data_IF_647219652063
#
_entry.id   IF_647219652063
#
_cell.length_a   1.000
_cell.length_b   1.000
_cell.length_c   1.000
_cell.angle_alpha   90.00
_cell.angle_beta   90.00
_cell.angle_gamma   90.00
#
_symmetry.space_group_name_H-M   'P 1'
#
loop_
_entity.id
_entity.type
_entity.pdbx_description
1 polymer ?
#
# COMPACT_ATOMS: atom_id res chain seq x y z
N UNK A 1 -16.44 -10.27 -15.86
CA UNK A 1 -16.33 -9.72 -14.65
C UNK A 1 -14.43 -9.19 -15.15
N UNK A 2 -14.75 -7.46 -14.37
CA UNK A 2 -13.71 -7.12 -14.50
C UNK A 2 -12.54 -7.42 -13.41
N UNK A 3 -11.31 -7.37 -13.90
CA UNK A 3 -9.83 -8.22 -13.03
C UNK A 3 -9.35 -7.05 -13.07
N UNK A 4 -9.44 -6.07 -11.79
CA UNK A 4 -8.46 -5.04 -11.24
C UNK A 4 -7.47 -5.26 -11.16
N UNK A 5 -7.02 -6.43 -11.11
CA UNK A 5 -5.38 -6.63 -11.39
C UNK A 5 -4.49 -6.43 -12.45
N UNK A 6 -5.37 -7.42 -13.68
CA UNK A 6 -5.03 -6.84 -15.22
C UNK A 6 -4.65 -5.75 -15.38
N UNK A 7 -5.85 -4.55 -14.90
CA UNK A 7 -6.17 -3.23 -15.57
C UNK A 7 -4.91 -2.25 -14.77
N UNK A 8 -4.75 -3.07 -13.65
CA UNK A 8 -3.25 -1.99 -12.76
C UNK A 8 -2.18 -2.58 -13.58
N UNK A 9 -1.67 -4.18 -13.44
CA UNK A 9 -0.97 -4.58 -14.28
C UNK A 9 -0.48 -4.10 -15.50
N UNK A 10 -1.54 -4.04 -16.33
CA UNK A 10 -1.74 -3.30 -17.75
C UNK A 10 -1.25 -2.08 -17.78
N UNK A 11 -1.72 -0.98 -16.84
CA UNK A 11 -1.25 0.59 -17.00
C UNK A 11 0.20 0.66 -16.81
N UNK A 12 0.39 -0.33 -15.62
CA UNK A 12 2.25 0.00 -14.97
C UNK A 12 2.97 -0.45 -16.46
N UNK A 13 2.53 -1.72 -16.99
CA UNK A 13 3.58 -1.48 -18.26
C UNK A 13 3.38 -0.55 -19.15
N UNK A 14 2.10 -0.03 -19.49
CA UNK A 14 2.37 0.48 -20.63
C UNK A 14 2.83 2.01 -20.19
N UNK A 15 2.80 2.55 -18.99
CA UNK A 15 3.56 3.73 -18.69
C UNK A 15 4.85 3.43 -18.22
N UNK A 16 5.52 2.70 -18.09
CA UNK A 16 7.00 1.42 -17.31
C UNK A 16 7.14 2.39 -16.17
N UNK A 17 6.10 1.74 -15.42
CA UNK A 17 6.37 2.27 -14.34
C UNK A 17 6.55 1.12 -13.24
N UNK A 18 7.51 1.39 -12.42
CA UNK A 18 7.57 0.82 -10.97
C UNK A 18 6.92 0.15 -10.04
N UNK A 19 6.99 -0.74 -9.03
CA UNK A 19 6.08 -0.30 -8.10
C UNK A 19 6.44 -0.90 -6.68
N UNK A 20 6.47 -0.97 -5.71
CA UNK A 20 6.79 -1.44 -4.60
C UNK A 20 5.29 -1.21 -3.51
N UNK A 21 5.25 -2.58 -2.74
CA UNK A 21 4.39 -2.58 -1.67
C UNK A 21 4.69 -2.92 -0.36
N UNK A 22 4.15 -2.11 0.63
CA UNK A 22 4.38 -2.60 2.07
C UNK A 22 3.20 -2.91 2.74
N UNK A 23 2.99 -3.84 3.59
CA UNK A 23 1.50 -4.45 4.07
C UNK A 23 2.46 -5.08 5.33
N UNK A 24 1.11 -4.85 6.23
CA UNK A 24 0.90 -5.70 7.51
C UNK A 24 0.36 -7.25 7.46
N UNK A 25 -1.41 -6.36 8.65
CA UNK A 25 -2.13 -7.76 8.40
C UNK A 25 -2.31 -8.49 7.46
N UNK A 26 -2.41 -7.90 6.21
CA UNK A 26 -2.52 -8.31 5.49
C UNK A 26 -1.74 -9.66 4.85
N UNK A 27 -0.41 -9.92 4.80
CA UNK A 27 0.29 -10.67 5.05
C UNK A 27 0.92 -11.36 3.66
N UNK A 28 1.21 -9.52 2.69
CA UNK A 28 1.76 -9.89 1.29
C UNK A 28 0.38 -10.11 0.23
N UNK A 29 -0.92 -10.29 0.66
CA UNK A 29 -1.67 -10.71 -0.46
C UNK A 29 -2.17 -9.58 -1.68
N UNK A 30 -1.72 -8.00 -1.61
CA UNK A 30 -1.55 -7.47 -2.30
C UNK A 30 -0.35 -7.63 -3.12
N UNK A 31 0.48 -7.92 -2.96
CA UNK A 31 2.19 -7.92 -3.35
C UNK A 31 1.81 -9.74 -4.53
N UNK A 32 0.90 -10.62 -3.55
CA UNK A 32 0.84 -11.79 -4.01
C UNK A 32 -0.21 -11.71 -5.89
N UNK A 33 -1.15 -10.70 -5.19
CA UNK A 33 -2.42 -10.47 -5.85
C UNK A 33 -1.70 -9.88 -7.26
N UNK A 34 -0.75 -9.24 -7.34
CA UNK A 34 0.17 -8.66 -8.66
C UNK A 34 0.86 -9.29 -9.19
N UNK A 35 1.95 -10.05 -8.33
CA UNK A 35 2.59 -10.84 -8.96
C UNK A 35 2.50 -12.28 -9.50
N UNK A 36 1.20 -12.64 -9.22
CA UNK A 36 0.93 -13.92 -10.31
C UNK A 36 0.75 -14.18 -11.30
N UNK A 37 0.66 -13.34 -12.22
CA UNK A 37 1.34 -13.25 -13.92
C UNK A 37 2.75 -13.09 -14.63
N UNK A 38 3.62 -13.29 -13.39
CA UNK A 38 4.81 -12.51 -13.94
C UNK A 38 5.26 -11.26 -14.87
N UNK A 39 4.28 -10.50 -14.95
CA UNK A 39 4.07 -9.75 -16.04
C UNK A 39 4.97 -8.29 -15.53
N UNK A 40 4.99 -8.23 -14.23
CA UNK A 40 5.91 -7.50 -13.20
C UNK A 40 7.23 -7.48 -13.05
N UNK A 41 7.78 -8.57 -13.62
CA UNK A 41 9.07 -8.75 -12.72
C UNK A 41 10.20 -7.71 -13.23
N UNK A 42 10.19 -7.06 -14.26
CA UNK A 42 11.15 -6.11 -14.43
C UNK A 42 10.79 -4.82 -13.87
N UNK A 43 9.50 -4.47 -13.19
CA UNK A 43 8.99 -3.56 -12.74
C UNK A 43 8.53 -3.41 -11.28
N UNK A 44 8.47 -5.00 -10.97
CA UNK A 44 8.90 -4.67 -9.70
C UNK A 44 10.05 -4.57 -8.69
N UNK A 45 10.03 -3.59 -7.98
CA UNK A 45 11.24 -2.77 -6.66
C UNK A 45 11.13 -3.71 -6.18
N UNK A 46 10.42 -4.54 -4.93
CA UNK A 46 10.21 -5.18 -3.74
C UNK A 46 8.73 -4.64 -3.07
N UNK A 47 8.62 -5.21 -1.79
CA UNK A 47 7.84 -5.37 -1.16
C UNK A 47 8.17 -5.92 0.52
N UNK A 48 7.55 -5.85 1.47
CA UNK A 48 7.79 -5.58 3.02
C UNK A 48 6.36 -5.75 3.57
N UNK A 49 6.29 -6.86 4.31
CA UNK A 49 5.39 -7.50 5.47
C UNK A 49 6.04 -6.80 6.84
N UNK A 50 5.51 -6.04 7.67
CA UNK A 50 5.89 -5.45 8.97
C UNK A 50 4.42 -6.40 9.79
N UNK A 51 4.91 -7.00 10.82
CA UNK A 51 4.18 -8.01 11.76
C UNK A 51 3.54 -6.93 12.86
N UNK A 52 4.86 -6.40 12.95
CA UNK A 52 4.37 -5.52 14.20
C UNK A 52 5.19 -4.27 14.66
N UNK A 53 4.87 -3.07 15.32
CA UNK A 53 5.94 -1.77 15.19
C UNK A 53 7.55 -1.84 15.35
N UNK A 54 8.07 -3.32 16.24
CA UNK A 54 9.17 -3.45 16.23
C UNK A 54 9.85 -4.01 14.41
N UNK A 55 9.17 -4.47 14.29
CA UNK A 55 9.68 -4.69 12.43
C UNK A 55 9.67 -3.23 11.45
N UNK A 56 8.94 -2.46 11.60
CA UNK A 56 8.36 -1.38 11.37
C UNK A 56 9.67 -0.07 11.34
N UNK A 57 10.33 -0.08 12.92
CA UNK A 57 11.15 0.34 13.31
C UNK A 57 12.28 -0.23 13.64
N UNK A 58 12.52 -1.32 13.07
CA UNK A 58 14.08 -1.68 12.78
C UNK A 58 13.97 -1.13 11.09
N UNK A 59 12.78 -1.27 10.06
CA UNK A 59 13.23 -1.04 8.53
C UNK A 59 13.14 1.17 8.78
N UNK A 60 12.83 1.65 9.61
CA UNK A 60 12.64 3.00 9.97
C UNK A 60 14.19 3.26 10.05
N UNK A 61 14.43 2.84 11.31
CA UNK A 61 16.21 2.50 11.83
C UNK A 61 17.62 2.37 10.62
N UNK A 62 17.17 1.10 10.28
CA UNK A 62 18.15 0.89 9.02
C UNK A 62 18.19 2.04 7.79
N UNK A 63 16.92 3.30 7.75
CA UNK A 63 16.87 4.50 7.03
C UNK A 63 17.69 5.24 7.52
N UNK A 64 17.67 5.48 8.65
CA UNK A 64 18.69 6.32 9.72
C UNK A 64 17.41 7.44 9.73
N UNK A 65 16.35 7.20 9.96
CA UNK A 65 15.20 8.10 10.24
C UNK A 65 14.92 7.67 11.93
N UNK A 66 14.10 8.33 12.47
CA UNK A 66 13.22 8.37 13.79
C UNK A 66 12.73 7.31 14.12
N UNK A 67 12.76 6.72 14.95
CA UNK A 67 11.45 5.71 15.08
C UNK A 67 10.05 5.96 15.43
N UNK A 68 8.89 5.50 15.13
CA UNK A 68 7.85 5.85 15.82
C UNK A 68 7.98 5.28 17.21
N UNK A 69 7.07 5.98 18.16
CA UNK A 69 6.74 5.59 19.34
C UNK A 69 5.93 4.72 19.66
N UNK A 70 6.19 2.77 20.09
CA UNK A 70 5.54 1.75 20.21
C UNK A 70 3.99 2.10 21.07
N UNK A 71 4.23 3.40 21.68
CA UNK A 71 2.46 3.76 22.79
C UNK A 71 1.88 4.17 21.87
N UNK A 72 2.19 4.48 20.68
CA UNK A 72 1.29 5.44 20.09
C UNK A 72 0.10 4.87 19.20
N UNK A 73 -1.10 5.04 19.43
CA UNK A 73 -2.50 4.74 18.79
C UNK A 73 -1.41 4.69 17.27
N UNK A 74 -2.02 4.18 15.90
CA UNK A 74 -1.10 4.12 14.80
C UNK A 74 -2.12 5.47 14.29
N UNK A 75 -1.49 6.32 13.93
CA UNK A 75 -2.41 6.95 12.88
C UNK A 75 -2.22 8.08 12.16
N UNK A 76 -3.15 8.39 10.98
CA UNK A 76 -2.53 9.32 9.46
C UNK A 76 -1.05 9.75 9.28
N UNK A 77 -0.60 10.20 10.44
CA UNK A 77 0.94 11.06 10.43
C UNK A 77 1.91 9.68 10.27
N UNK A 78 1.67 8.48 11.50
CA UNK A 78 2.55 7.66 11.24
C UNK A 78 2.38 6.75 10.11
N UNK A 79 1.73 6.27 9.16
CA UNK A 79 0.59 6.33 8.22
C UNK A 79 1.77 6.54 7.24
N UNK A 80 1.55 7.93 6.73
CA UNK A 80 2.21 9.23 5.95
C UNK A 80 3.96 8.73 6.16
N UNK A 81 4.48 8.92 7.31
CA UNK A 81 5.79 9.21 8.10
C UNK A 81 6.48 7.71 7.01
N UNK A 82 5.98 6.44 6.99
CA UNK A 82 6.43 5.51 6.86
C UNK A 82 6.03 5.52 4.89
N UNK A 83 4.86 5.65 4.63
CA UNK A 83 5.43 5.90 3.54
C UNK A 83 6.10 6.77 2.40
N UNK A 84 6.19 7.46 3.33
CA UNK A 84 7.34 8.65 2.54
C UNK A 84 9.03 7.59 2.83
N UNK A 85 9.11 7.50 4.11
CA UNK A 85 10.48 6.70 4.29
C UNK A 85 10.49 5.10 3.11
N UNK A 86 9.54 4.26 2.87
CA UNK A 86 9.33 3.40 1.84
C UNK A 86 9.70 3.46 0.70
N UNK A 87 8.86 5.02 0.36
CA UNK A 87 9.02 5.61 -0.99
C UNK A 87 10.48 5.81 -1.15
N UNK A 88 11.01 6.50 -0.40
CA UNK A 88 13.10 6.98 -0.47
C UNK A 88 13.61 5.80 -0.92
N UNK A 89 13.57 4.33 -0.33
CA UNK A 89 13.90 3.00 -0.05
C UNK A 89 13.54 2.73 -1.10
N UNK A 90 12.42 2.44 -2.28
CA UNK A 90 12.20 1.30 -3.12
C UNK A 90 12.43 2.30 -4.39
N UNK A 91 12.54 3.98 -4.24
CA UNK A 91 12.70 4.75 -5.65
C UNK A 91 11.54 3.88 -6.71
N UNK A 92 10.10 4.08 -6.26
CA UNK A 92 9.45 3.33 -7.40
C UNK A 92 8.95 4.40 -7.90
N UNK A 93 8.25 3.98 -8.90
CA UNK A 93 6.79 5.30 -9.64
C UNK A 93 5.87 5.24 -8.92
N UNK A 94 5.12 3.60 -8.28
CA UNK A 94 4.02 3.65 -7.70
C UNK A 94 4.42 2.96 -6.24
N UNK A 95 3.80 3.10 -4.88
CA UNK A 95 4.25 2.59 -3.86
C UNK A 95 2.73 2.41 -3.71
N UNK A 96 2.29 1.47 -2.69
CA UNK A 96 1.49 1.25 -2.51
C UNK A 96 1.47 0.66 -0.56
N UNK A 97 0.94 1.87 0.31
CA UNK A 97 0.86 1.37 1.75
C UNK A 97 -0.44 0.47 2.05
N UNK A 98 -0.27 -0.43 2.32
CA UNK A 98 -1.31 -1.02 3.05
C UNK A 98 -1.07 -1.64 4.74
N UNK A 99 -0.45 -0.55 5.42
CA UNK A 99 0.21 -0.83 6.37
C UNK A 99 -0.81 -0.35 7.70
N UNK A 100 -1.41 -0.78 8.68
CA UNK A 100 -2.11 -0.53 9.74
C UNK A 100 -2.21 -1.74 10.98
N UNK A 101 -2.11 -0.68 12.10
CA UNK A 101 -2.01 -1.33 13.18
C UNK A 101 -2.94 -0.39 14.12
N UNK A 102 -3.27 -1.33 15.35
CA UNK A 102 -4.46 -0.80 16.23
C UNK A 102 -5.44 -0.10 15.55
N UNK A 103 -6.10 -1.13 14.52
CA UNK A 103 -7.27 -1.33 13.84
C UNK A 103 -8.81 -1.76 15.21
N UNK A 104 -8.27 -2.31 15.75
CA UNK A 104 -9.51 -2.83 16.69
C UNK A 104 -9.81 -1.68 17.42
N UNK A 105 -9.14 -0.46 18.23
CA UNK A 105 -9.49 0.63 18.85
C UNK A 105 -9.73 1.85 18.52
N UNK A 106 -9.43 2.13 16.92
CA UNK A 106 -9.87 3.39 15.91
C UNK A 106 -10.87 2.84 15.02
N UNK A 107 -11.29 1.72 15.14
CA UNK A 107 -12.34 1.24 13.85
C UNK A 107 -12.09 1.91 12.46
N UNK A 108 -10.82 2.08 12.25
CA UNK A 108 -10.59 3.07 11.22
C UNK A 108 -9.17 2.16 10.11
N UNK A 109 -9.18 1.68 9.04
CA UNK A 109 -8.45 1.86 8.49
C UNK A 109 -7.67 2.40 7.55
N UNK A 110 -6.16 2.59 7.59
CA UNK A 110 -6.04 3.69 6.12
C UNK A 110 -5.02 3.28 5.51
N UNK A 111 -5.14 3.27 4.19
CA UNK A 111 -4.49 2.89 3.02
C UNK A 111 -4.25 4.06 2.03
N UNK A 112 -2.45 3.77 1.79
CA UNK A 112 -2.58 5.01 0.64
C UNK A 112 -1.69 4.44 -0.37
N UNK A 113 -1.92 5.32 -1.59
CA UNK A 113 -0.79 5.66 -2.66
C UNK A 113 0.08 6.68 -2.61
N UNK A 114 1.60 6.38 -3.05
CA UNK A 114 2.48 7.26 -3.51
C UNK A 114 2.23 7.63 -5.32
N UNK A 115 1.91 7.65 -6.14
CA UNK A 115 1.96 7.74 -7.67
C UNK A 115 2.73 8.85 -8.15
N UNK A 116 4.20 8.97 -8.38
CA UNK A 116 4.85 9.98 -8.63
C UNK A 116 4.47 10.80 -7.81
N UNK A 117 4.33 12.00 -7.79
CA UNK A 117 4.44 12.87 -6.57
C UNK A 117 3.28 12.71 -5.94
N UNK A 118 2.55 12.22 -6.29
CA UNK A 118 1.05 12.47 -5.69
C UNK A 118 0.52 11.06 -4.80
N UNK A 119 0.32 11.78 -3.39
CA UNK A 119 0.03 10.96 -2.50
C UNK A 119 -1.56 10.98 -1.86
N UNK A 120 -2.09 10.13 -2.50
CA UNK A 120 -3.81 9.32 -2.24
C UNK A 120 -4.13 8.87 -0.99
N UNK A 121 -4.55 9.28 -0.16
CA UNK A 121 -4.92 8.44 0.96
C UNK A 121 -6.42 7.94 1.18
N UNK A 122 -7.08 6.85 1.46
CA UNK A 122 -8.26 6.45 1.56
C UNK A 122 -8.21 6.05 3.24
N UNK A 123 -9.59 6.69 4.01
CA UNK A 123 -9.78 5.82 5.22
C UNK A 123 -11.41 5.00 5.17
N UNK A 124 -10.91 3.88 5.53
CA UNK A 124 -12.35 2.66 5.60
C UNK A 124 -12.94 2.73 6.85
N UNK A 125 -13.69 2.44 6.93
CA UNK A 125 -14.83 2.66 8.49
C UNK A 125 -15.02 0.97 8.79
N UNK A 126 -14.22 -0.10 9.76
CA UNK A 126 -14.16 -1.13 9.71
C UNK A 126 -15.20 -1.40 10.48
N UNK A 127 -16.00 -0.65 11.04
CA UNK A 127 -17.55 -1.35 11.75
C UNK A 127 -18.45 -2.19 11.41
N UNK A 128 -18.11 -1.56 10.13
CA UNK A 128 -19.41 -2.17 8.82
C UNK A 128 -18.40 -3.99 9.24
N UNK A 129 -17.53 -4.14 9.43
CA UNK A 129 -16.83 -5.67 9.19
C UNK A 129 -16.75 -6.98 10.39
N UNK A 130 -16.84 -8.00 10.47
CA UNK A 130 -17.12 -8.91 11.87
C UNK A 130 -15.33 -8.87 11.90
N UNK A 131 -15.51 -8.67 13.14
CA UNK A 131 -14.01 -8.63 13.39
C UNK A 131 -12.86 -8.76 12.47
N UNK A 132 -12.17 -9.69 12.38
CA UNK A 132 -10.87 -10.17 11.30
C UNK A 132 -11.18 -10.36 9.99
N UNK A 133 -12.34 -10.45 9.73
CA UNK A 133 -13.07 -10.85 8.14
C UNK A 133 -12.55 -9.63 7.10
N UNK A 134 -12.37 -8.52 7.60
CA UNK A 134 -12.22 -7.39 6.42
C UNK A 134 -11.02 -7.45 5.63
N UNK A 135 -9.73 -7.98 6.03
CA UNK A 135 -8.47 -8.18 5.03
C UNK A 135 -8.93 -7.88 3.55
N UNK A 136 -9.78 -9.74 3.32
CA UNK A 136 -10.12 -9.64 1.93
C UNK A 136 -10.86 -8.55 1.37
N UNK A 137 -12.30 -8.14 1.79
CA UNK A 137 -13.23 -6.86 0.86
C UNK A 137 -11.89 -5.94 1.08
N UNK A 138 -11.74 -5.21 1.94
CA UNK A 138 -10.59 -4.10 1.86
C UNK A 138 -9.58 -4.17 0.89
N UNK A 139 -9.09 -5.78 0.82
CA UNK A 139 -7.63 -5.43 -0.26
C UNK A 139 -8.58 -5.07 -1.54
N UNK A 140 -9.35 -5.54 -1.83
CA UNK A 140 -10.38 -5.79 -3.35
C UNK A 140 -10.94 -4.39 -3.02
N UNK A 141 -11.08 -3.50 -1.94
CA UNK A 141 -11.50 -1.92 -2.27
C UNK A 141 -10.03 -1.06 -2.74
N UNK A 142 -8.73 -1.89 -1.91
CA UNK A 142 -7.31 -0.87 -2.45
C UNK A 142 -6.66 -1.23 -3.58
N UNK A 143 -7.32 -2.16 -4.23
CA UNK A 143 -7.16 -2.61 -5.66
C UNK A 143 -8.03 -1.84 -6.83
N UNK A 144 -9.14 -1.93 -6.50
CA UNK A 144 -10.06 -1.27 -7.36
C UNK A 144 -9.93 0.51 -7.23
N UNK A 145 -9.72 1.12 -6.40
CA UNK A 145 -8.97 2.88 -5.79
C UNK A 145 -7.95 2.95 -6.31
N UNK A 146 -6.53 1.84 -6.64
CA UNK A 146 -5.60 1.68 -7.00
C UNK A 146 -6.02 1.62 -9.30
N UNK A 147 -6.67 0.97 -8.94
CA UNK A 147 -7.38 1.11 -10.62
C UNK A 147 -7.80 2.45 -10.99
N UNK A 148 -8.38 2.80 -10.12
CA UNK A 148 -9.61 4.17 -10.46
C UNK A 148 -8.54 5.24 -10.78
N UNK A 149 -7.67 5.61 -9.83
CA UNK A 149 -6.33 6.17 -9.71
C UNK A 149 -5.14 6.15 -11.30
N UNK A 150 -4.96 5.34 -11.52
CA UNK A 150 -4.11 4.78 -12.51
C UNK A 150 -4.72 4.89 -14.17
N UNK A 151 -6.25 4.71 -14.16
CA UNK A 151 -7.24 5.07 -15.65
C UNK A 151 -7.28 6.65 -14.93
N UNK A 152 -7.09 7.65 -14.32
CA UNK A 152 -7.61 8.23 -14.45
C UNK A 152 -6.31 9.71 -14.66
N UNK A 153 -5.04 8.82 -14.40
CA UNK A 153 -3.56 9.62 -15.15
C UNK A 153 -3.74 9.36 -16.18
N UNK A 154 -3.93 7.93 -16.98
CA UNK A 154 -3.81 7.61 -18.31
C UNK A 154 -4.80 8.52 -19.14
N UNK A 155 -6.39 9.01 -18.87
CA UNK A 155 -6.85 9.34 -19.05
C UNK A 155 -6.54 11.02 -19.61
N UNK A 156 -5.41 12.05 -18.46
CA UNK A 156 -5.17 13.21 -18.45
C UNK A 156 -3.97 13.09 -19.10
N UNK A 157 -3.39 12.24 -19.73
CA UNK A 157 -2.23 12.31 -20.79
C UNK A 157 -3.03 12.52 -22.07
N UNK A 158 -3.72 12.20 -22.98
CA UNK A 158 -3.77 12.51 -23.69
C UNK A 158 -4.22 14.07 -24.48
#
# INVERSE_FOLDING_TARGET
>A
MIDYKDIIVNALIKNNWTIAIIESHSNGIIANALLVSNKLDKLFNGSMVFKNSNSINNFIKLNKYQPINNDQIWSINEHDYISQIANRYFKSDVLINFVHFDQHKTKELIFSFIIKDKTIQHTIDLSKYESDNYIHPVSMILLSKLMEELILINETKK
#
